data_IF_642979963849
#
_entry.id   IF_642979963849
#
_cell.length_a   1.000
_cell.length_b   1.000
_cell.length_c   1.000
_cell.angle_alpha   90.00
_cell.angle_beta   90.00
_cell.angle_gamma   90.00
#
_symmetry.space_group_name_H-M   'P 1'
#
loop_
_entity.id
_entity.type
_entity.pdbx_description
1 polymer ?
#
# COMPACT_ATOMS: atom_id res chain seq x y z
N UNK A 1 16.99 9.24 -12.29
CA UNK A 1 16.02 8.31 -13.05
C UNK A 1 16.00 7.01 -12.83
N UNK A 2 15.77 5.85 -12.24
CA UNK A 2 15.53 4.27 -12.56
C UNK A 2 15.38 4.32 -14.03
N UNK A 3 16.30 3.45 -14.75
CA UNK A 3 16.01 3.18 -15.81
C UNK A 3 14.92 2.39 -16.00
N UNK A 4 13.67 3.79 -16.78
CA UNK A 4 12.46 3.59 -17.14
C UNK A 4 12.37 2.67 -18.75
N UNK A 5 11.53 2.04 -18.26
CA UNK A 5 11.11 0.21 -19.52
C UNK A 5 9.82 0.56 -20.11
N UNK A 6 9.44 -0.06 -21.24
CA UNK A 6 8.26 0.03 -21.96
C UNK A 6 7.46 -1.19 -21.57
N UNK A 7 6.65 -1.68 -21.68
CA UNK A 7 6.27 -2.83 -21.20
C UNK A 7 5.10 -3.30 -22.22
N UNK A 8 5.30 -4.00 -23.01
CA UNK A 8 4.26 -4.43 -23.42
C UNK A 8 3.03 -4.88 -23.21
N UNK A 9 1.87 -4.41 -23.02
CA UNK A 9 0.44 -4.87 -21.93
C UNK A 9 -0.03 -5.74 -22.71
N UNK A 10 -0.37 -5.59 -24.41
CA UNK A 10 -0.90 -6.89 -24.72
C UNK A 10 -0.04 -7.96 -23.85
N UNK A 11 0.83 -8.58 -23.85
CA UNK A 11 1.56 -9.82 -23.47
C UNK A 11 1.13 -10.12 -22.09
N UNK A 12 0.67 -8.82 -21.19
CA UNK A 12 0.54 -9.12 -19.95
C UNK A 12 -1.01 -10.30 -19.38
N UNK A 13 -0.38 -11.37 -18.51
CA UNK A 13 -1.56 -11.99 -17.54
C UNK A 13 -2.59 -11.35 -17.79
N UNK A 14 -3.92 -12.24 -17.66
CA UNK A 14 -5.16 -11.17 -17.60
C UNK A 14 -5.96 -12.02 -16.08
N UNK A 15 -6.33 -11.38 -15.52
CA UNK A 15 -7.15 -11.78 -14.12
C UNK A 15 -8.10 -13.03 -14.69
N UNK A 16 -8.49 -13.59 -13.57
CA UNK A 16 -9.32 -14.57 -13.89
C UNK A 16 -10.56 -14.31 -13.81
N UNK A 17 -11.02 -13.04 -12.78
CA UNK A 17 -12.62 -12.35 -12.18
C UNK A 17 -13.31 -13.30 -11.30
N UNK A 18 -14.43 -13.47 -11.17
CA UNK A 18 -15.65 -12.27 -12.39
C UNK A 18 -14.94 -10.79 -11.47
N UNK A 19 -15.04 -9.57 -12.58
CA UNK A 19 -14.81 -8.28 -11.79
C UNK A 19 -15.28 -7.83 -11.35
N UNK A 20 -14.99 -6.84 -10.17
CA UNK A 20 -15.52 -6.36 -8.72
C UNK A 20 -15.41 -5.03 -8.90
N UNK A 21 -16.28 -4.09 -8.88
CA UNK A 21 -16.43 -2.89 -8.50
C UNK A 21 -15.67 -2.36 -7.06
N UNK A 22 -14.39 -2.35 -6.75
CA UNK A 22 -13.77 -2.45 -5.79
C UNK A 22 -14.09 -0.80 -5.20
N UNK A 23 -14.29 -0.80 -3.90
CA UNK A 23 -14.08 0.46 -3.18
C UNK A 23 -13.20 0.24 -1.95
N UNK A 24 -12.98 1.14 -1.36
CA UNK A 24 -11.92 1.22 0.00
C UNK A 24 -12.75 0.28 0.88
N UNK A 25 -13.71 0.81 0.86
CA UNK A 25 -14.93 -0.07 2.21
C UNK A 25 -15.32 -1.41 2.18
N UNK A 26 -15.27 -1.75 0.78
CA UNK A 26 -15.66 -3.30 0.64
C UNK A 26 -14.40 -3.96 0.46
N UNK A 27 -13.36 -3.25 -0.08
CA UNK A 27 -11.76 -4.15 0.03
C UNK A 27 -11.69 -4.57 1.28
N UNK A 28 -11.62 -3.58 2.35
CA UNK A 28 -11.26 -3.46 3.72
C UNK A 28 -12.13 -4.44 4.67
N UNK A 29 -13.30 -4.31 3.98
CA UNK A 29 -14.20 -5.04 4.52
C UNK A 29 -14.65 -6.65 4.35
N UNK A 30 -13.66 -7.45 3.13
CA UNK A 30 -13.11 -8.20 2.61
C UNK A 30 -11.87 -8.96 3.21
N UNK A 31 -10.96 -7.70 3.66
CA UNK A 31 -9.59 -8.69 4.12
C UNK A 31 -10.19 -8.50 6.02
N UNK A 32 -11.33 -7.88 6.32
CA UNK A 32 -11.36 -8.45 7.90
C UNK A 32 -12.36 -9.64 8.06
N UNK A 33 -13.01 -9.87 7.10
CA UNK A 33 -14.16 -10.96 7.00
C UNK A 33 -12.71 -12.52 6.68
N UNK A 34 -11.76 -12.59 5.72
CA UNK A 34 -10.75 -13.52 5.35
C UNK A 34 -9.57 -12.50 6.24
N UNK A 35 -8.48 -13.30 6.67
CA UNK A 35 -7.02 -13.31 6.81
C UNK A 35 -6.20 -12.99 5.74
N UNK A 36 -5.46 -12.23 5.58
CA UNK A 36 -4.59 -12.65 4.34
C UNK A 36 -3.17 -13.94 4.90
N UNK A 37 -3.68 -14.92 4.86
CA UNK A 37 -3.34 -16.56 5.10
C UNK A 37 -3.51 -17.15 4.15
N UNK A 38 -2.31 -18.15 4.01
CA UNK A 38 -2.03 -18.97 3.03
C UNK A 38 -1.99 -18.66 0.74
N UNK A 39 -1.75 -17.39 1.37
CA UNK A 39 -1.89 -16.79 -0.04
C UNK A 39 -0.78 -16.87 -0.82
N UNK A 40 -1.21 -17.27 -2.43
CA UNK A 40 -0.22 -17.20 -3.20
C UNK A 40 0.38 -16.36 -3.69
N UNK A 41 1.75 -16.22 -4.18
CA UNK A 41 3.32 -15.35 -3.91
C UNK A 41 2.80 -15.57 -5.73
N UNK A 42 3.08 -16.51 -5.96
CA UNK A 42 3.17 -16.63 -7.63
C UNK A 42 1.81 -15.76 -8.32
N UNK A 43 0.45 -16.12 -7.96
CA UNK A 43 -1.04 -15.26 -8.03
C UNK A 43 -0.30 -14.10 -7.82
N UNK A 44 -0.36 -13.54 -6.88
CA UNK A 44 0.00 -11.93 -6.33
C UNK A 44 0.99 -10.84 -7.15
N UNK A 45 2.12 -12.18 -7.63
CA UNK A 45 2.98 -11.34 -8.92
C UNK A 45 2.21 -11.57 -10.12
N UNK A 46 1.60 -12.48 -10.33
CA UNK A 46 0.73 -12.62 -11.48
C UNK A 46 -0.64 -11.45 -11.62
N UNK A 47 -1.22 -10.86 -10.31
CA UNK A 47 -2.09 -9.76 -10.79
C UNK A 47 -1.38 -8.17 -10.33
N UNK A 48 -0.13 -8.33 -10.05
CA UNK A 48 0.51 -6.90 -9.91
C UNK A 48 0.63 -6.84 -11.66
N UNK A 49 1.14 -7.85 -12.65
CA UNK A 49 0.73 -7.71 -13.74
C UNK A 49 -0.43 -7.44 -14.40
N UNK A 50 -1.02 -8.37 -14.20
CA UNK A 50 -3.34 -8.34 -14.72
C UNK A 50 -3.47 -6.85 -14.24
N UNK A 51 -3.40 -6.03 -13.15
CA UNK A 51 -3.70 -4.81 -12.99
C UNK A 51 -2.86 -4.12 -13.71
N UNK A 52 -2.28 -4.49 -14.52
CA UNK A 52 -0.99 -3.35 -15.61
C UNK A 52 -0.34 -2.43 -14.55
N UNK A 53 0.13 -2.70 -13.34
CA UNK A 53 1.29 -2.17 -12.00
C UNK A 53 2.65 -2.06 -12.77
N UNK A 54 2.78 -2.98 -13.14
CA UNK A 54 4.48 -3.30 -13.98
C UNK A 54 4.54 -2.66 -14.79
N UNK A 55 3.46 -2.18 -15.51
CA UNK A 55 4.02 -1.04 -16.36
C UNK A 55 4.35 0.46 -16.16
N UNK A 56 3.90 1.00 -15.08
CA UNK A 56 4.30 1.96 -14.17
C UNK A 56 5.48 2.06 -13.18
N UNK A 57 5.22 0.90 -12.77
CA UNK A 57 5.80 0.79 -10.77
C UNK A 57 7.24 -0.49 -10.80
N UNK A 58 7.97 0.08 -10.44
CA UNK A 58 9.15 -0.81 -10.33
C UNK A 58 8.63 -1.82 -9.17
N UNK A 59 8.66 -3.47 -8.74
CA UNK A 59 8.68 -4.44 -7.62
C UNK A 59 9.59 -5.29 -7.43
N UNK A 60 11.18 -4.51 -6.82
CA UNK A 60 12.12 -5.41 -6.83
C UNK A 60 12.68 -5.20 -7.73
N UNK A 61 13.36 -6.24 -8.95
CA UNK A 61 14.01 -6.65 -9.91
C UNK A 61 12.96 -5.51 -11.69
N UNK A 62 12.19 -5.70 -11.05
CA UNK A 62 10.94 -5.93 -12.37
C UNK A 62 9.54 -4.57 -12.11
N UNK A 63 9.53 -4.56 -13.92
CA UNK A 63 8.39 -3.26 -13.70
C UNK A 63 8.99 -2.24 -14.55
N UNK A 64 8.53 -1.13 -14.76
CA UNK A 64 8.22 0.04 -15.19
C UNK A 64 9.35 1.09 -14.04
N UNK A 65 9.35 2.61 -14.32
CA UNK A 65 10.17 3.37 -12.89
C UNK A 65 9.11 4.69 -13.41
N UNK A 66 8.39 4.81 -14.16
CA UNK A 66 7.42 6.35 -14.55
C UNK A 66 6.87 5.88 -12.96
N UNK A 67 6.32 5.50 -12.44
CA UNK A 67 5.09 5.24 -11.29
C UNK A 67 6.58 4.96 -10.23
N UNK A 68 6.13 5.36 -8.60
CA UNK A 68 6.62 5.09 -7.17
C UNK A 68 7.35 4.11 -7.52
N UNK A 69 8.47 3.81 -6.52
CA UNK A 69 8.94 1.86 -6.60
C UNK A 69 8.13 1.67 -5.37
N UNK A 70 7.51 0.53 -5.59
CA UNK A 70 6.28 -0.13 -4.57
C UNK A 70 7.44 -1.40 -3.83
N UNK A 71 8.71 -1.47 -4.19
CA UNK A 71 9.66 -2.44 -3.43
C UNK A 71 9.54 -2.86 -2.05
N UNK A 72 9.57 -1.29 -1.23
CA UNK A 72 9.49 -1.24 0.09
C UNK A 72 8.26 -0.81 0.71
N UNK A 73 6.99 -0.66 -0.01
CA UNK A 73 5.52 0.01 0.15
C UNK A 73 5.13 -0.59 1.65
N UNK A 74 5.31 -1.65 2.05
CA UNK A 74 4.65 -2.36 3.24
C UNK A 74 5.62 -1.76 4.49
N UNK A 75 6.72 -1.36 4.44
CA UNK A 75 6.96 -0.37 5.40
C UNK A 75 6.90 0.92 5.78
N UNK A 76 6.09 1.63 4.62
CA UNK A 76 5.91 3.13 4.69
C UNK A 76 4.14 2.91 4.36
N UNK A 77 3.38 2.03 4.30
CA UNK A 77 1.90 1.83 4.33
C UNK A 77 0.93 0.69 4.44
N UNK A 78 0.38 1.09 5.72
CA UNK A 78 -0.63 -0.10 5.85
C UNK A 78 -1.41 -0.39 4.89
N UNK A 79 -2.62 -2.09 5.35
CA UNK A 79 -3.11 -2.04 4.26
C UNK A 79 -4.36 -1.26 3.69
N UNK A 80 -4.72 -0.46 4.10
CA UNK A 80 -5.79 0.87 4.22
C UNK A 80 -5.21 1.60 3.08
N UNK A 81 -3.88 2.21 3.35
CA UNK A 81 -3.15 3.28 2.69
C UNK A 81 -3.28 2.55 1.14
N UNK A 82 -2.45 1.05 1.57
CA UNK A 82 -2.41 0.52 0.21
C UNK A 82 -3.60 0.27 -0.83
N UNK A 83 -4.66 0.10 0.04
CA UNK A 83 -5.99 -0.09 -1.29
C UNK A 83 -6.42 1.62 -1.35
N UNK A 84 -6.27 2.66 -0.44
CA UNK A 84 -6.60 3.86 -1.06
C UNK A 84 -5.44 3.92 -2.29
N UNK A 85 -4.24 4.15 -2.28
CA UNK A 85 -3.77 3.99 -3.51
C UNK A 85 -3.56 3.41 -4.56
N UNK A 86 -4.39 2.24 -4.06
CA UNK A 86 -4.54 1.49 -5.60
C UNK A 86 -5.90 1.59 -6.05
N UNK A 87 -6.79 1.90 -5.25
CA UNK A 87 -8.55 2.50 -5.54
C UNK A 87 -9.08 3.67 -6.16
N UNK A 88 -8.19 4.35 -5.02
CA UNK A 88 -8.49 5.79 -5.25
C UNK A 88 -7.20 6.84 -5.35
N UNK A 89 -6.36 6.40 -6.72
CA UNK A 89 -5.29 7.26 -6.99
C UNK A 89 -5.06 8.35 -7.01
N UNK A 90 -6.18 9.23 -7.20
CA UNK A 90 -6.25 10.98 -7.22
C UNK A 90 -6.21 10.83 -5.50
N UNK A 91 -6.36 10.55 -4.29
CA UNK A 91 -6.98 10.74 -3.28
C UNK A 91 -5.18 11.71 -3.00
N UNK A 92 -4.21 11.29 -3.24
CA UNK A 92 -3.03 11.57 -2.53
C UNK A 92 -1.88 11.24 -3.88
N UNK A 93 -1.61 12.80 -4.37
CA UNK A 93 -0.37 12.72 -5.29
C UNK A 93 1.07 13.17 -5.29
N UNK A 94 1.84 12.56 -4.75
CA UNK A 94 2.81 13.03 -4.50
C UNK A 94 3.30 14.54 -5.64
N UNK A 95 3.85 14.79 -5.38
CA UNK A 95 4.45 16.12 -5.88
C UNK A 95 5.67 15.67 -7.22
N UNK A 96 6.03 14.95 -7.13
CA UNK A 96 7.54 14.36 -7.69
C UNK A 96 6.61 13.42 -8.71
N UNK A 97 5.68 13.32 -8.67
CA UNK A 97 4.43 12.01 -9.39
C UNK A 97 3.42 13.04 -10.48
N UNK A 98 3.01 13.96 -9.83
CA UNK A 98 2.28 14.82 -10.42
C UNK A 98 1.94 15.71 -12.14
N UNK A 99 1.16 15.21 -12.58
CA UNK A 99 1.16 15.57 -13.67
C UNK A 99 1.12 17.32 -13.64
N UNK A 100 1.24 18.26 -15.12
CA UNK A 100 1.09 19.59 -15.04
C UNK A 100 0.20 19.54 -16.25
N UNK A 101 -0.48 20.40 -16.25
CA UNK A 101 -1.73 21.03 -17.18
C UNK A 101 -0.66 22.49 -17.59
N UNK A 102 -0.10 22.28 -19.20
CA UNK A 102 0.23 23.49 -20.21
C UNK A 102 -0.75 24.25 -20.71
N UNK A 103 -1.33 25.50 -20.35
CA UNK A 103 -2.26 26.03 -21.57
C UNK A 103 -1.33 26.34 -22.58
N UNK A 104 -1.49 26.69 -23.28
CA UNK A 104 -0.90 27.07 -24.48
C UNK A 104 -1.27 28.30 -25.24
N UNK A 105 -0.35 28.99 -25.88
CA UNK A 105 -0.88 30.31 -26.37
C UNK A 105 -1.52 30.27 -27.44
N UNK A 106 -1.80 29.37 -28.14
CA UNK A 106 -3.02 29.13 -29.24
C UNK A 106 -3.84 28.57 -28.43
N UNK A 107 -4.51 28.72 -27.35
CA UNK A 107 -5.86 28.47 -26.26
C UNK A 107 -5.70 26.79 -26.08
N UNK A 108 -4.86 25.54 -26.88
CA UNK A 108 -4.88 24.19 -26.60
C UNK A 108 -4.42 23.91 -25.21
N UNK A 109 -4.34 22.60 -24.84
CA UNK A 109 -3.94 22.24 -23.47
C UNK A 109 -2.91 21.05 -23.30
N UNK A 110 -2.07 20.85 -22.86
CA UNK A 110 -1.17 19.79 -22.94
C UNK A 110 -1.17 19.21 -21.36
N UNK A 111 -1.69 18.18 -21.21
CA UNK A 111 -1.37 17.20 -19.79
C UNK A 111 -0.30 16.49 -20.25
N UNK A 112 0.47 16.44 -18.90
CA UNK A 112 1.34 15.09 -18.62
C UNK A 112 2.67 15.68 -17.58
N UNK A 113 2.84 14.45 -17.32
CA UNK A 113 4.36 14.42 -15.99
C UNK A 113 5.35 15.07 -16.95
N UNK A 114 5.63 15.85 -15.97
CA UNK A 114 7.09 16.43 -16.80
C UNK A 114 8.59 15.97 -16.17
N UNK A 115 9.26 14.92 -16.97
CA UNK A 115 10.47 14.58 -16.94
C UNK A 115 11.79 14.76 -17.58
N UNK A 116 12.01 16.13 -17.79
CA UNK A 116 13.06 17.02 -18.17
C UNK A 116 11.97 18.28 -18.50
N UNK A 117 13.08 19.41 -17.96
CA UNK A 117 12.76 20.94 -17.75
C UNK A 117 14.01 21.21 -18.37
N UNK A 118 13.94 20.93 -20.16
CA UNK A 118 15.53 21.78 -21.18
C UNK A 118 15.59 23.36 -20.44
N UNK A 119 16.24 24.06 -21.09
CA UNK A 119 16.64 25.21 -21.42
C UNK A 119 15.26 26.00 -22.06
N UNK A 120 14.95 25.49 -23.23
CA UNK A 120 14.02 25.97 -23.91
C UNK A 120 12.79 25.37 -23.95
N UNK A 121 11.78 23.79 -23.54
CA UNK A 121 11.38 23.13 -23.61
C UNK A 121 11.19 22.06 -22.67
N UNK A 122 9.87 21.72 -22.25
CA UNK A 122 9.86 20.94 -21.50
C UNK A 122 9.61 19.27 -22.03
N UNK A 123 9.61 18.34 -21.81
CA UNK A 123 9.66 17.24 -21.81
C UNK A 123 8.85 16.39 -20.69
N UNK A 124 7.55 15.85 -21.86
CA UNK A 124 6.35 15.41 -21.09
C UNK A 124 6.10 13.70 -21.42
N UNK A 125 6.16 13.24 -20.18
CA UNK A 125 4.77 11.62 -20.86
C UNK A 125 3.71 11.73 -20.73
N UNK A 126 2.58 11.59 -21.20
CA UNK A 126 1.36 12.10 -21.86
C UNK A 126 0.66 10.46 -21.16
N UNK A 127 1.69 9.08 -20.87
CA UNK A 127 0.92 8.21 -20.80
C UNK A 127 1.95 7.15 -19.99
N UNK A 128 1.37 6.62 -19.08
CA UNK A 128 2.22 5.91 -17.63
C UNK A 128 2.78 4.47 -18.94
N UNK A 129 2.03 4.26 -19.69
CA UNK A 129 1.89 2.82 -20.88
C UNK A 129 2.81 3.19 -21.85
N UNK A 130 3.10 4.46 -21.92
CA UNK A 130 4.12 4.78 -23.58
C UNK A 130 4.86 5.60 -23.07
N UNK A 131 5.77 5.48 -21.45
CA UNK A 131 6.90 5.95 -21.03
C UNK A 131 7.51 6.85 -21.61
N UNK A 132 8.31 5.76 -22.82
CA UNK A 132 9.60 6.12 -23.56
C UNK A 132 8.91 7.39 -24.51
N UNK A 133 7.40 7.54 -24.90
CA UNK A 133 6.73 8.58 -26.13
C UNK A 133 6.73 9.40 -25.24
N UNK A 134 8.42 10.93 -25.44
CA UNK A 134 8.05 11.75 -24.85
C UNK A 134 7.31 13.36 -25.88
N UNK A 135 6.49 13.73 -25.34
CA UNK A 135 5.91 15.22 -25.67
C UNK A 135 6.77 16.06 -25.67
N UNK A 136 7.63 17.30 -26.48
CA UNK A 136 8.31 18.13 -26.55
C UNK A 136 7.32 19.26 -26.67
N UNK A 137 7.55 20.23 -25.94
CA UNK A 137 6.52 21.68 -25.96
C UNK A 137 7.71 22.69 -25.17
N UNK A 138 7.86 23.56 -26.48
CA UNK A 138 8.48 24.93 -26.06
C UNK A 138 8.06 25.86 -24.74
N UNK A 139 8.68 26.14 -24.14
CA UNK A 139 8.50 27.19 -23.34
C UNK A 139 8.05 28.34 -24.00
N UNK A 140 8.79 28.37 -24.65
CA UNK A 140 8.20 30.09 -25.44
C UNK A 140 6.78 30.21 -25.59
N UNK A 141 5.93 28.89 -26.00
CA UNK A 141 4.54 28.62 -26.49
C UNK A 141 3.48 28.47 -24.99
N UNK A 142 3.93 28.07 -24.12
CA UNK A 142 3.21 27.66 -23.01
C UNK A 142 2.73 29.14 -22.27
N UNK A 143 1.35 29.43 -22.16
CA UNK A 143 1.21 30.43 -21.69
C UNK A 143 0.89 30.46 -19.95
N UNK A 144 0.94 29.62 -19.03
CA UNK A 144 1.01 29.33 -18.32
C UNK A 144 0.93 27.72 -17.74
N UNK A 145 1.66 27.36 -17.10
CA UNK A 145 1.53 25.66 -16.27
C UNK A 145 0.82 26.08 -14.60
N UNK A 146 -0.33 24.52 -14.71
CA UNK A 146 -0.39 24.42 -13.51
C UNK A 146 -0.15 23.09 -12.61
N UNK A 147 -0.07 22.37 -12.09
CA UNK A 147 0.02 21.43 -11.48
C UNK A 147 -1.29 20.72 -11.35
N UNK A 148 -1.61 19.26 -11.43
CA UNK A 148 -3.09 18.68 -11.50
C UNK A 148 -3.15 17.68 -10.17
N UNK A 149 -3.76 17.74 -10.08
CA UNK A 149 -4.15 16.97 -8.31
C UNK A 149 -5.09 15.37 -9.51
N UNK A 150 -4.79 14.98 -10.62
CA UNK A 150 -4.85 13.64 -11.52
C UNK A 150 -3.91 12.88 -11.76
N UNK A 151 -4.12 12.10 -10.96
CA UNK A 151 -2.74 10.72 -10.71
C UNK A 151 -2.72 10.21 -12.29
N UNK A 152 -1.18 10.11 -12.99
CA UNK A 152 -1.52 9.13 -14.17
C UNK A 152 -1.84 7.94 -13.97
N UNK A 153 -2.05 7.25 -12.86
CA UNK A 153 -2.73 6.18 -12.73
C UNK A 153 -4.20 6.28 -12.67
N UNK A 154 -4.26 5.24 -13.67
CA UNK A 154 -5.51 5.02 -13.89
C UNK A 154 -6.80 4.37 -12.82
N UNK A 155 -7.78 5.13 -12.45
CA UNK A 155 -8.61 4.38 -11.52
C UNK A 155 -9.31 3.31 -12.07
N UNK A 156 -9.87 2.31 -11.01
CA UNK A 156 -10.51 0.76 -11.49
C UNK A 156 -9.38 -0.33 -11.98
N UNK A 157 -8.34 -0.10 -11.97
CA UNK A 157 -6.98 -1.21 -12.43
C UNK A 157 -7.23 -2.60 -11.26
N UNK A 158 -7.80 -2.24 -10.51
CA UNK A 158 -8.06 -3.67 -9.63
C UNK A 158 -9.29 -4.54 -10.05
N UNK A 159 -10.07 -3.70 -10.68
CA UNK A 159 -11.27 -4.00 -10.67
C UNK A 159 -11.77 -5.34 -11.59
N UNK A 160 -11.05 -5.76 -12.45
CA UNK A 160 -10.61 -6.76 -13.22
C UNK A 160 -10.56 -8.36 -12.27
N UNK A 161 -10.60 -8.24 -11.05
CA UNK A 161 -9.63 -9.10 -10.55
C UNK A 161 -11.01 -9.32 -9.33
N UNK A 162 -11.22 -10.40 -8.92
CA UNK A 162 -12.04 -11.29 -7.56
C UNK A 162 -11.64 -11.14 -5.99
N UNK A 163 -12.10 -11.50 -5.52
CA UNK A 163 -11.60 -11.36 -3.95
C UNK A 163 -10.17 -12.44 -4.19
N UNK A 164 -10.24 -13.25 -4.27
CA UNK A 164 -8.74 -13.79 -3.94
C UNK A 164 -7.72 -13.51 -5.12
N UNK A 165 -8.13 -13.08 -6.01
CA UNK A 165 -6.85 -12.15 -6.67
C UNK A 165 -6.20 -11.10 -6.05
N UNK A 166 -7.40 -10.33 -5.78
CA UNK A 166 -6.75 -8.74 -4.92
C UNK A 166 -6.09 -9.45 -4.20
N UNK A 167 -6.86 -10.14 -3.09
CA UNK A 167 -6.05 -10.57 -1.78
C UNK A 167 -4.41 -11.73 -2.10
N UNK A 168 -4.22 -11.78 -3.08
CA UNK A 168 -2.61 -12.12 -3.51
C UNK A 168 -2.14 -11.25 -3.74
N UNK A 169 -2.31 -10.07 -4.70
CA UNK A 169 -2.30 -9.01 -4.68
C UNK A 169 -1.71 -8.22 -3.85
N UNK A 170 -2.11 -7.78 -2.69
CA UNK A 170 -1.96 -7.18 -1.59
C UNK A 170 -1.39 -7.78 -1.21
N UNK A 171 -1.22 -9.25 -0.24
CA UNK A 171 0.26 -10.47 -0.23
C UNK A 171 0.91 -10.34 -0.70
N UNK A 172 1.41 -10.14 -2.09
CA UNK A 172 2.72 -9.85 -2.75
C UNK A 172 2.91 -8.38 -2.34
N UNK A 173 2.30 -7.37 -2.36
CA UNK A 173 2.70 -5.83 -1.53
C UNK A 173 3.10 -6.28 -0.24
N UNK A 174 2.62 -6.77 0.33
CA UNK A 174 2.65 -6.67 2.08
C UNK A 174 3.73 -7.58 2.23
N UNK A 175 4.11 -8.26 1.49
CA UNK A 175 5.12 -9.76 1.71
C UNK A 175 6.17 -8.99 1.26
N UNK A 176 6.28 -7.57 0.34
CA UNK A 176 7.82 -7.42 0.11
C UNK A 176 8.11 -7.88 -1.21
N UNK A 177 7.86 -9.37 -1.38
CA UNK A 177 8.09 -10.34 -2.60
C UNK A 177 9.04 -11.21 -1.74
N UNK A 178 9.14 -11.13 -0.11
CA UNK A 178 9.47 -12.45 0.24
C UNK A 178 8.96 -13.45 0.40
N UNK A 179 9.11 -14.97 -0.11
CA UNK A 179 8.82 -16.28 -0.10
C UNK A 179 8.53 -16.94 1.51
N UNK A 180 9.06 -16.20 2.02
CA UNK A 180 8.80 -16.57 3.25
C UNK A 180 8.11 -16.21 4.26
N UNK A 181 7.28 -14.91 3.73
CA UNK A 181 6.48 -14.37 4.56
C UNK A 181 5.57 -14.61 5.44
N UNK A 182 5.20 -14.72 6.34
CA UNK A 182 3.89 -15.65 6.92
C UNK A 182 2.73 -15.57 6.14
N UNK A 183 2.48 -14.79 5.51
CA UNK A 183 1.18 -14.80 4.96
C UNK A 183 1.03 -15.58 4.02
N UNK A 184 2.03 -16.03 3.31
CA UNK A 184 1.72 -17.29 2.21
C UNK A 184 1.80 -18.99 3.22
N UNK A 185 2.23 -18.81 4.47
CA UNK A 185 2.01 -19.64 4.82
C UNK A 185 0.70 -20.31 5.25
N UNK A 186 0.19 -21.26 4.80
CA UNK A 186 -1.20 -22.07 5.23
C UNK A 186 -1.28 -22.00 6.90
N UNK A 187 -1.92 -21.20 8.08
CA UNK A 187 -1.98 -21.53 9.48
C UNK A 187 -2.59 -22.94 8.93
N UNK A 188 -2.20 -23.47 9.90
CA UNK A 188 -2.99 -24.92 10.46
C UNK A 188 -4.30 -24.32 11.16
N UNK A 189 -4.53 -23.57 11.56
CA UNK A 189 -6.10 -23.01 11.94
C UNK A 189 -6.50 -22.23 11.39
N UNK A 190 -7.86 -22.17 10.74
CA UNK A 190 -8.96 -21.41 9.81
C UNK A 190 -9.69 -21.45 11.55
N UNK A 191 -9.31 -22.03 12.69
CA UNK A 191 -9.78 -21.60 13.74
C UNK A 191 -9.46 -20.16 14.37
N UNK A 192 -10.55 -19.45 14.73
CA UNK A 192 -10.52 -18.26 15.92
C UNK A 192 -9.38 -18.96 16.90
N UNK A 193 -8.23 -18.11 17.18
CA UNK A 193 -7.31 -18.22 18.39
C UNK A 193 -8.22 -17.73 19.68
N UNK A 194 -8.63 -18.45 20.60
CA UNK A 194 -8.76 -18.11 21.96
C UNK A 194 -7.96 -17.55 22.81
N UNK A 195 -8.38 -16.08 22.21
CA UNK A 195 -7.08 -15.22 23.39
C UNK A 195 -8.21 -14.26 22.88
N UNK A 196 -8.17 -13.67 25.03
CA UNK A 196 -9.15 -12.75 25.41
C UNK A 196 -7.92 -11.67 26.07
N UNK A 197 -8.12 -10.58 25.62
CA UNK A 197 -7.27 -9.50 25.95
C UNK A 197 -7.47 -8.95 27.10
N UNK A 198 -6.81 -9.01 28.55
CA UNK A 198 -6.96 -8.57 29.67
C UNK A 198 -6.25 -7.03 29.76
N UNK A 199 -5.51 -6.69 29.22
CA UNK A 199 -4.74 -5.16 29.38
C UNK A 199 -4.09 -4.84 28.20
N UNK A 200 -4.04 -4.22 27.60
CA UNK A 200 -3.01 -3.56 26.60
C UNK A 200 -2.49 -2.11 26.61
N UNK A 201 -1.37 -1.78 27.24
CA UNK A 201 -0.89 -0.61 27.13
C UNK A 201 0.40 0.11 26.89
N UNK A 202 -0.08 0.89 25.94
CA UNK A 202 1.03 1.40 24.93
C UNK A 202 1.48 2.97 25.23
N UNK A 203 2.75 3.04 25.76
CA UNK A 203 3.61 4.20 26.16
C UNK A 203 4.89 4.36 27.11
N UNK A 204 5.30 5.08 27.85
CA UNK A 204 6.21 4.92 28.97
C UNK A 204 6.18 4.11 29.93
N UNK A 205 6.81 3.06 30.08
CA UNK A 205 6.67 2.16 31.42
C UNK A 205 6.61 2.90 32.36
N UNK A 206 5.65 2.71 33.70
CA UNK A 206 5.68 3.48 34.75
C UNK A 206 4.99 4.53 34.98
N UNK A 207 4.65 5.65 33.64
CA UNK A 207 4.78 7.31 33.28
C UNK A 207 2.77 6.56 33.02
N UNK A 208 2.16 7.10 34.11
CA UNK A 208 0.37 6.78 33.75
C UNK A 208 -0.12 8.18 32.90
N UNK A 209 0.69 9.16 32.86
CA UNK A 209 0.59 10.27 32.04
C UNK A 209 0.87 9.99 30.86
N UNK A 210 1.69 9.49 30.15
CA UNK A 210 2.14 9.44 28.95
C UNK A 210 2.38 7.89 28.56
N UNK A 211 1.05 7.32 28.75
CA UNK A 211 0.60 5.74 28.45
C UNK A 211 -1.17 6.08 27.84
N UNK A 212 -1.37 5.13 27.30
CA UNK A 212 -3.10 5.31 26.23
C UNK A 212 -3.13 3.21 26.30
N UNK A 213 -4.32 3.08 26.78
CA UNK A 213 -5.03 1.98 26.35
C UNK A 213 -5.41 1.64 25.05
N UNK A 214 -4.41 0.47 24.57
CA UNK A 214 -4.75 0.06 23.36
C UNK A 214 -5.35 -1.12 23.06
N UNK A 215 -6.09 -1.36 24.23
CA UNK A 215 -6.88 -2.82 24.07
C UNK A 215 -8.06 -2.73 23.78
N UNK A 216 -9.01 -1.71 23.24
CA UNK A 216 -9.87 -2.11 22.35
C UNK A 216 -9.07 -2.38 21.19
N UNK A 217 -7.96 -1.43 20.37
CA UNK A 217 -7.44 -1.61 18.62
C UNK A 217 -7.11 -2.64 18.98
N UNK A 218 -6.43 -3.59 19.71
CA UNK A 218 -5.82 -4.67 19.73
C UNK A 218 -6.94 -5.78 19.60
N UNK A 219 -7.88 -5.68 20.24
CA UNK A 219 -9.15 -6.24 20.09
C UNK A 219 -10.24 -6.63 18.68
N UNK A 220 -9.52 -5.01 17.78
CA UNK A 220 -10.08 -5.31 16.44
C UNK A 220 -9.27 -6.06 15.11
N UNK A 221 -8.00 -6.09 16.32
CA UNK A 221 -7.32 -6.86 15.24
C UNK A 221 -7.38 -8.23 15.60
N UNK A 222 -7.74 -8.44 16.23
CA UNK A 222 -8.65 -10.02 16.91
C UNK A 222 -9.41 -10.95 16.14
N UNK A 223 -10.28 -9.12 16.28
CA UNK A 223 -11.77 -9.65 15.79
C UNK A 223 -11.39 -9.75 14.02
N UNK A 224 -10.81 -8.81 13.60
CA UNK A 224 -10.02 -9.47 12.16
C UNK A 224 -9.10 -10.60 11.80
N UNK A 225 -8.95 -11.08 12.63
CA UNK A 225 -8.25 -12.50 12.87
C UNK A 225 -6.69 -11.86 12.57
N UNK A 226 -6.44 -10.91 12.58
CA UNK A 226 -5.06 -10.49 12.19
C UNK A 226 -4.11 -10.81 13.25
N UNK A 227 -3.71 -11.81 13.84
CA UNK A 227 -3.10 -12.47 15.14
C UNK A 227 -1.45 -11.57 15.13
N UNK A 228 -0.64 -11.06 13.78
CA UNK A 228 0.40 -10.73 13.98
C UNK A 228 0.24 -8.74 13.66
N UNK A 229 0.92 -8.12 14.19
CA UNK A 229 0.97 -6.93 14.01
C UNK A 229 2.55 -5.72 14.21
N UNK A 230 2.39 -4.73 13.90
CA UNK A 230 3.68 -4.19 14.58
C UNK A 230 3.38 -2.93 15.28
N UNK A 231 3.83 -2.70 16.46
CA UNK A 231 3.26 -1.43 17.41
C UNK A 231 3.71 -0.45 16.77
N UNK A 232 3.03 0.79 16.10
CA UNK A 232 3.35 2.05 16.48
C UNK A 232 2.58 3.23 16.75
N UNK A 233 2.70 4.30 16.93
CA UNK A 233 2.18 5.54 16.73
C UNK A 233 0.66 5.59 16.32
N UNK A 234 0.89 5.34 14.58
CA UNK A 234 -0.21 5.41 13.69
C UNK A 234 -1.24 4.02 14.70
N UNK A 235 -0.79 3.03 15.11
CA UNK A 235 -1.32 1.24 15.27
C UNK A 235 -2.32 2.30 16.29
N UNK A 236 -1.88 3.13 17.82
CA UNK A 236 -1.94 3.47 18.60
C UNK A 236 -3.08 4.92 18.40
N UNK A 237 -2.93 5.72 17.18
CA UNK A 237 -3.94 6.29 16.81
C UNK A 237 -3.52 7.68 17.39
N UNK A 238 -2.50 7.68 17.83
CA UNK A 238 -1.27 8.92 18.65
C UNK A 238 -0.31 8.68 18.69
N UNK A 239 0.90 9.56 19.15
CA UNK A 239 1.94 9.79 19.78
C UNK A 239 1.76 9.86 21.51
N UNK A 240 1.28 8.97 22.51
CA UNK A 240 1.46 8.96 23.65
C UNK A 240 3.09 9.93 24.56
N UNK A 241 3.66 9.95 23.80
CA UNK A 241 5.51 10.62 24.18
C UNK A 241 6.08 11.05 22.76
N UNK A 242 5.99 12.08 22.30
CA UNK A 242 6.81 12.37 21.52
C UNK A 242 8.03 12.58 21.47
N UNK A 243 8.76 11.72 20.67
CA UNK A 243 10.75 11.69 21.24
C UNK A 243 10.93 11.02 21.80
N UNK A 244 10.07 9.78 22.17
CA UNK A 244 10.65 9.04 23.25
C UNK A 244 10.39 8.07 22.96
N UNK A 245 11.09 6.54 23.13
CA UNK A 245 10.77 5.13 22.88
C UNK A 245 9.48 4.85 23.78
N UNK A 246 8.40 3.94 23.36
CA UNK A 246 7.75 3.32 24.16
C UNK A 246 7.56 2.36 24.32
N UNK A 247 6.93 1.52 25.03
CA UNK A 247 6.54 -0.36 25.01
C UNK A 247 5.00 -0.29 24.98
N UNK A 248 4.46 -1.69 24.47
CA UNK A 248 3.84 -1.84 24.28
C UNK A 248 3.78 -3.04 25.82
N UNK A 249 2.73 -2.89 26.84
CA UNK A 249 2.57 -4.10 28.02
C UNK A 249 1.19 -4.14 27.79
N UNK A 250 1.45 -5.77 26.87
CA UNK A 250 0.28 -6.60 27.20
C UNK A 250 0.11 -7.81 27.86
N UNK A 251 -1.23 -7.99 28.10
CA UNK A 251 -1.74 -8.78 29.21
C UNK A 251 -3.00 -9.55 28.20
N UNK A 252 -2.95 -10.76 28.10
CA UNK A 252 -3.85 -11.71 27.20
C UNK A 252 -4.22 -13.06 28.21
N UNK A 253 -5.23 -13.45 28.09
CA UNK A 253 -5.10 -15.20 27.87
C UNK A 253 -5.26 -15.80 26.70
N UNK A 254 -4.50 -17.02 26.50
CA UNK A 254 -4.51 -18.17 25.61
C UNK A 254 -4.67 -19.61 25.88
N UNK A 255 -5.78 -20.32 25.46
CA UNK A 255 -6.56 -21.14 25.96
C UNK A 255 -6.23 -21.13 27.37
N UNK A 256 -7.15 -20.03 27.95
CA UNK A 256 -7.00 -20.01 29.59
C UNK A 256 -5.88 -19.68 30.14
N UNK A 257 -4.93 -19.73 29.60
CA UNK A 257 -2.89 -19.45 30.11
C UNK A 257 -2.85 -17.87 29.76
N UNK A 258 -2.49 -17.32 31.48
CA UNK A 258 -2.30 -15.78 31.11
C UNK A 258 -0.98 -15.73 30.53
N UNK A 259 -0.95 -14.81 29.56
CA UNK A 259 0.32 -14.60 28.93
C UNK A 259 0.81 -12.75 29.41
N UNK A 260 1.99 -12.77 29.61
CA UNK A 260 2.08 -11.19 29.50
C UNK A 260 3.30 -11.06 28.92
N UNK A 261 3.46 -9.83 27.99
CA UNK A 261 4.75 -9.44 26.98
C UNK A 261 5.19 -8.29 26.86
N UNK A 262 5.96 -7.93 26.91
CA UNK A 262 6.63 -6.09 26.77
C UNK A 262 7.19 -6.21 25.37
N UNK A 263 6.53 -5.31 24.60
CA UNK A 263 7.18 -5.16 23.45
C UNK A 263 7.46 -3.80 22.54
N UNK A 264 8.63 -3.91 22.58
CA UNK A 264 9.07 -2.03 21.96
C UNK A 264 8.58 -1.59 20.81
N UNK A 265 8.57 -0.13 21.08
CA UNK A 265 8.04 0.34 19.83
C UNK A 265 8.45 0.15 18.30
N UNK A 266 7.88 -0.12 17.44
CA UNK A 266 8.14 -0.86 16.35
C UNK A 266 8.21 -2.40 16.20
N UNK A 267 8.33 -2.85 17.33
CA UNK A 267 8.39 -4.27 17.88
C UNK A 267 6.80 -5.12 16.77
N UNK A 268 7.20 -6.48 16.36
CA UNK A 268 6.34 -7.33 15.97
C UNK A 268 5.54 -7.77 17.47
N UNK A 269 4.54 -7.64 17.31
CA UNK A 269 3.44 -8.22 18.42
C UNK A 269 2.56 -9.93 17.22
N UNK A 270 3.13 -10.77 18.04
CA UNK A 270 2.45 -12.16 17.29
C UNK A 270 1.77 -13.19 18.42
N UNK A 271 0.77 -13.40 18.31
CA UNK A 271 -0.09 -14.29 19.07
C UNK A 271 0.22 -15.97 18.72
N UNK A 272 1.07 -16.18 17.25
CA UNK A 272 1.51 -17.44 17.10
C UNK A 272 2.35 -17.79 18.17
N UNK A 273 2.39 -18.93 18.61
CA UNK A 273 3.63 -19.64 19.20
C UNK A 273 4.35 -20.78 18.36
#
# INVERSE_FOLDING_TARGET
MGDVKSIDISKLPKAKGPSVAWTVDNALKMLKEEPLTGRSMSNGKKMFSAGLCVACHRFGPEGGGIGPDLTNLAKRSDYKAILESTLQPNLLVSEQFEQHELKMKDGSVVMGRIVGDEKVEYLLVQSGFEPLKLKKVKKSEVAYKKSSKISMMPPGLANSMNAEELKDLIAYFVSQGNKSHPVYQKTKSSKKLDIEITSAIYGIAGNTKKQMDVSKTIKQYMDAREYEFKITNVFAGRDPAPGIAKVLLLKYKFNSKKISKTIMENGLVSFYE
#
